data_IF_726799041471
#
_entry.id   IF_726799041471
#
_cell.length_a   1.000
_cell.length_b   1.000
_cell.length_c   1.000
_cell.angle_alpha   90.00
_cell.angle_beta   90.00
_cell.angle_gamma   90.00
#
_symmetry.space_group_name_H-M   'P 1'
#
loop_
_entity.id
_entity.type
_entity.pdbx_description
1 polymer ?
#
# COMPACT_ATOMS: atom_id res chain seq x y z
N UNK A 1 -0.66 2.40 -13.55
CA UNK A 1 -0.95 1.22 -13.44
C UNK A 1 0.46 -0.12 -13.33
N UNK A 2 0.45 -0.79 -12.35
CA UNK A 2 2.11 -1.63 -12.21
C UNK A 2 1.12 -2.97 -12.58
N UNK A 3 1.74 -3.86 -12.44
CA UNK A 3 1.39 -5.81 -13.04
C UNK A 3 0.29 -5.71 -12.05
N UNK A 4 -0.60 -6.71 -12.15
CA UNK A 4 -1.82 -7.10 -11.36
C UNK A 4 -2.39 -6.37 -10.28
N UNK A 5 -2.57 -5.00 -10.80
CA UNK A 5 -3.41 -4.19 -9.98
C UNK A 5 -4.42 -4.50 -10.92
N UNK A 6 -5.55 -4.15 -9.47
CA UNK A 6 -7.20 -4.44 -10.36
C UNK A 6 -8.10 -3.30 -9.31
N UNK A 7 -8.69 -2.64 -10.22
CA UNK A 7 -9.88 -1.87 -10.15
C UNK A 7 -11.58 -2.24 -10.68
N UNK A 8 -11.96 -2.04 -9.16
CA UNK A 8 -13.32 -2.54 -9.45
C UNK A 8 -14.48 -1.57 -9.88
N UNK A 9 -15.44 -1.68 -10.44
CA UNK A 9 -16.56 -0.94 -11.07
C UNK A 9 -16.64 0.37 -10.48
N UNK A 10 -16.55 1.30 -11.33
CA UNK A 10 -17.04 2.69 -10.94
C UNK A 10 -15.78 3.57 -10.00
N UNK A 11 -14.43 2.26 -9.77
CA UNK A 11 -13.46 3.33 -9.61
C UNK A 11 -12.46 4.57 -10.03
N UNK A 12 -12.29 5.59 -9.78
CA UNK A 12 -11.81 6.81 -10.61
C UNK A 12 -10.34 6.96 -10.23
N UNK A 13 -9.63 7.03 -11.16
CA UNK A 13 -7.82 7.50 -10.62
C UNK A 13 -7.60 8.42 -11.59
N UNK A 14 -7.53 9.60 -10.56
CA UNK A 14 -6.83 11.03 -11.25
C UNK A 14 -5.78 11.03 -11.96
N UNK A 15 -5.64 11.98 -12.72
CA UNK A 15 -4.30 12.04 -13.27
C UNK A 15 -3.30 12.30 -12.44
N UNK A 16 -1.93 11.59 -13.02
CA UNK A 16 -1.00 11.85 -11.84
C UNK A 16 -0.86 10.58 -11.13
N UNK A 17 -1.83 9.98 -10.53
CA UNK A 17 -1.41 9.15 -9.66
C UNK A 17 -1.36 7.73 -10.05
N UNK A 18 -0.85 6.67 -9.42
CA UNK A 18 0.30 5.47 -9.74
C UNK A 18 -0.44 4.32 -8.83
N UNK A 19 -0.62 3.47 -9.24
CA UNK A 19 -1.54 2.22 -8.47
C UNK A 19 -0.14 1.57 -8.64
N UNK A 20 0.30 0.41 -7.55
CA UNK A 20 1.23 0.11 -8.00
C UNK A 20 1.05 -1.54 -8.09
N UNK A 21 1.41 -2.72 -7.67
CA UNK A 21 2.02 -3.92 -8.38
C UNK A 21 0.85 -4.60 -7.56
N UNK A 22 0.22 -5.24 -7.20
CA UNK A 22 -0.98 -6.12 -6.77
C UNK A 22 -1.92 -5.40 -5.45
N UNK A 23 -1.96 -4.27 -6.05
CA UNK A 23 -3.16 -3.57 -5.44
C UNK A 23 -4.69 -3.70 -6.19
N UNK A 24 -5.93 -3.34 -5.26
CA UNK A 24 -6.94 -3.62 -5.41
C UNK A 24 -7.85 -2.68 -4.97
N UNK A 25 -8.65 -1.87 -5.41
CA UNK A 25 -9.29 -0.76 -5.69
C UNK A 25 -10.59 -1.25 -5.61
N UNK A 26 -11.23 -1.23 -4.44
CA UNK A 26 -12.60 -1.36 -4.12
C UNK A 26 -13.28 -0.51 -4.97
N UNK A 27 -14.60 -0.69 -5.65
CA UNK A 27 -15.88 -0.18 -6.34
C UNK A 27 -16.23 1.34 -5.89
N UNK A 28 -16.34 2.37 -6.66
CA UNK A 28 -16.97 3.57 -6.24
C UNK A 28 -15.65 3.99 -5.37
N UNK A 29 -14.22 3.97 -5.35
CA UNK A 29 -13.24 4.53 -4.82
C UNK A 29 -12.65 5.37 -5.75
N UNK A 30 -12.00 6.95 -5.32
CA UNK A 30 -11.32 7.79 -5.67
C UNK A 30 -10.15 8.00 -5.44
N UNK A 31 -8.98 7.73 -6.05
CA UNK A 31 -7.72 7.87 -6.15
C UNK A 31 -7.19 9.20 -6.70
N UNK A 32 -6.46 9.93 -5.80
CA UNK A 32 -6.18 11.00 -6.01
C UNK A 32 -4.73 11.46 -5.24
N UNK A 33 -4.14 10.15 -5.43
CA UNK A 33 -2.42 9.90 -5.27
C UNK A 33 -2.07 8.55 -5.16
N UNK A 34 -1.01 8.22 -4.64
CA UNK A 34 -0.18 6.76 -5.17
C UNK A 34 -0.95 5.76 -4.18
N UNK A 35 -1.38 4.45 -4.69
CA UNK A 35 -1.55 3.16 -4.09
C UNK A 35 -0.70 2.74 -4.04
N UNK A 36 0.55 1.87 -2.91
CA UNK A 36 1.13 1.55 -3.30
C UNK A 36 1.35 0.08 -3.05
N UNK A 37 2.01 -0.64 -3.20
CA UNK A 37 1.76 -2.14 -3.74
C UNK A 37 1.06 -3.10 -2.77
N UNK A 38 0.38 -3.99 -3.04
CA UNK A 38 0.13 -5.25 -1.87
C UNK A 38 -1.27 -5.08 -1.62
N UNK A 39 -1.53 -3.42 -1.67
CA UNK A 39 -2.87 -3.22 -0.24
C UNK A 39 -4.43 -3.23 -1.10
N UNK A 40 -5.32 -3.66 -0.17
CA UNK A 40 -6.64 -3.36 -0.48
C UNK A 40 -7.36 -1.96 0.01
N UNK A 41 -7.41 -0.80 -0.98
CA UNK A 41 -7.98 0.20 -0.95
C UNK A 41 -9.63 0.17 -0.93
N UNK A 42 -10.21 0.97 0.05
CA UNK A 42 -12.05 1.07 -0.16
C UNK A 42 -12.30 2.01 0.63
N UNK A 43 -13.59 2.09 -0.05
CA UNK A 43 -14.53 3.17 0.30
C UNK A 43 -13.99 5.07 -0.28
N UNK A 44 -14.75 5.69 0.27
CA UNK A 44 -14.95 7.36 -0.17
C UNK A 44 -15.00 8.13 0.84
N UNK A 45 -14.02 8.96 1.31
CA UNK A 45 -12.69 9.02 0.80
C UNK A 45 -11.94 7.75 0.63
N UNK A 46 -10.95 7.16 0.32
CA UNK A 46 -10.43 5.47 -0.04
C UNK A 46 -9.66 5.61 1.26
N UNK A 47 -9.67 4.42 2.05
CA UNK A 47 -9.33 4.09 3.48
C UNK A 47 -8.13 2.55 2.85
N UNK A 48 -7.25 2.97 3.97
CA UNK A 48 -6.35 1.40 3.96
C UNK A 48 -7.01 0.56 4.28
N UNK A 49 -7.67 -0.85 3.59
CA UNK A 49 -8.65 -1.82 4.31
C UNK A 49 -7.58 -3.01 4.33
N UNK A 50 -6.77 -3.14 3.88
CA UNK A 50 -5.77 -4.65 4.46
C UNK A 50 -5.25 -4.55 3.60
N UNK A 51 -3.94 -5.92 3.65
CA UNK A 51 -3.48 -6.75 2.33
C UNK A 51 -4.29 -7.34 1.11
N UNK A 52 -3.96 -7.34 0.35
CA UNK A 52 -4.35 -8.64 -0.70
C UNK A 52 -3.62 -9.93 -1.01
N UNK A 53 -3.97 -10.27 -0.01
CA UNK A 53 -3.40 -11.56 0.59
C UNK A 53 -3.96 -13.01 -0.07
N UNK A 54 -5.15 -12.38 -0.18
CA UNK A 54 -6.11 -13.53 -0.55
C UNK A 54 -6.04 -13.67 -2.16
N UNK A 55 -6.08 -12.65 -2.74
CA UNK A 55 -5.24 -12.97 -4.42
C UNK A 55 -3.99 -13.00 -4.28
N UNK A 56 -2.91 -13.20 -3.20
CA UNK A 56 -1.43 -13.53 -3.26
C UNK A 56 -1.10 -14.79 -3.44
N UNK A 57 -2.08 -15.28 -2.60
CA UNK A 57 -1.99 -16.84 -2.17
C UNK A 57 -2.73 -17.76 -3.45
N UNK A 58 -3.73 -17.25 -3.42
CA UNK A 58 -4.41 -17.81 -5.20
C UNK A 58 -3.67 -18.25 -6.17
N UNK A 59 -2.72 -17.37 -6.89
CA UNK A 59 -1.85 -17.19 -7.53
C UNK A 59 -0.68 -17.50 -7.22
N UNK A 60 -0.46 -17.99 -5.99
CA UNK A 60 1.09 -18.67 -5.27
C UNK A 60 2.38 -17.72 -5.66
N UNK A 61 2.16 -16.90 -5.49
CA UNK A 61 3.24 -15.56 -6.32
C UNK A 61 4.14 -15.36 -5.20
N UNK A 62 3.80 -15.67 -4.37
CA UNK A 62 4.47 -15.20 -2.95
C UNK A 62 4.27 -16.34 -1.74
N UNK A 63 4.77 -16.47 -0.83
CA UNK A 63 5.01 -17.17 0.93
C UNK A 63 4.28 -16.23 1.58
N UNK A 64 3.88 -17.21 2.58
CA UNK A 64 2.78 -16.95 3.47
C UNK A 64 3.85 -15.51 4.35
N UNK A 65 5.09 -15.79 4.41
CA UNK A 65 6.34 -15.13 5.69
C UNK A 65 6.40 -13.47 4.53
N UNK A 66 6.37 -13.73 3.09
CA UNK A 66 6.49 -12.61 2.30
C UNK A 66 5.17 -12.04 2.88
N UNK A 67 3.85 -12.50 2.82
CA UNK A 67 2.75 -11.91 2.79
C UNK A 67 2.17 -10.93 4.34
N UNK A 68 2.82 -12.12 4.90
CA UNK A 68 3.16 -11.71 6.29
C UNK A 68 4.05 -9.94 6.87
N UNK A 69 5.48 -10.51 5.85
CA UNK A 69 6.52 -8.72 6.16
C UNK A 69 5.50 -8.00 5.41
N UNK A 70 4.70 -7.85 4.51
CA UNK A 70 3.55 -6.94 3.88
C UNK A 70 3.16 -6.18 4.61
N UNK A 71 2.26 -7.20 5.84
CA UNK A 71 1.27 -6.45 6.71
C UNK A 71 1.88 -5.93 7.47
N UNK A 72 3.16 -6.14 8.31
CA UNK A 72 3.66 -5.70 8.68
C UNK A 72 4.37 -4.32 8.46
N UNK A 73 4.60 -4.34 7.32
CA UNK A 73 5.29 -3.15 6.72
C UNK A 73 4.17 -2.17 6.81
N UNK A 74 2.97 -2.54 6.47
CA UNK A 74 1.69 -1.51 6.10
C UNK A 74 1.38 -1.25 7.25
N UNK A 75 1.50 -2.25 8.56
CA UNK A 75 1.13 -1.86 10.09
C UNK A 75 1.82 -0.51 10.21
N UNK A 76 3.08 -0.60 9.95
CA UNK A 76 3.90 0.74 10.17
C UNK A 76 3.58 1.78 9.67
N UNK A 77 2.98 1.82 8.27
CA UNK A 77 2.50 3.06 7.66
C UNK A 77 1.19 3.69 7.63
N UNK A 78 0.41 2.74 8.40
CA UNK A 78 -0.68 2.84 8.28
C UNK A 78 -1.48 2.90 9.20
N UNK A 79 -0.90 2.16 9.98
CA UNK A 79 -1.83 2.10 11.77
C UNK A 79 -0.81 2.18 12.91
N UNK A 80 0.57 2.49 12.49
CA UNK A 80 0.93 2.86 14.27
C UNK A 80 1.16 4.25 13.86
N UNK A 81 0.34 4.95 13.27
CA UNK A 81 0.51 7.09 13.64
C UNK A 81 1.65 7.34 13.98
N UNK A 82 2.34 7.03 12.93
CA UNK A 82 3.92 7.74 12.85
C UNK A 82 3.91 8.57 11.69
N UNK A 83 5.11 9.49 10.94
CA UNK A 83 5.21 9.96 10.05
C UNK A 83 5.79 9.00 8.92
N UNK A 84 5.08 9.19 8.09
CA UNK A 84 5.86 8.43 7.08
C UNK A 84 7.65 8.11 6.74
N UNK A 85 8.13 9.50 6.97
CA UNK A 85 9.82 9.06 7.39
C UNK A 85 9.83 8.16 8.38
N UNK A 86 9.01 8.18 9.50
CA UNK A 86 9.42 7.66 10.33
C UNK A 86 9.02 5.87 10.44
N UNK A 87 7.65 5.59 9.48
CA UNK A 87 7.36 4.48 8.98
C UNK A 87 8.33 3.45 8.55
N UNK A 88 9.02 4.26 7.29
CA UNK A 88 10.36 3.73 6.45
C UNK A 88 11.26 3.36 7.40
N UNK A 89 11.52 3.59 7.98
CA UNK A 89 12.86 3.42 9.33
C UNK A 89 12.32 2.20 10.06
N UNK A 90 11.28 2.49 10.64
CA UNK A 90 10.39 1.49 11.27
C UNK A 90 10.57 -0.35 10.20
N UNK A 91 10.11 0.15 9.01
CA UNK A 91 10.16 -1.23 8.31
C UNK A 91 11.57 -1.68 8.27
N UNK A 92 12.99 -1.10 7.55
CA UNK A 92 13.91 -0.98 7.54
C UNK A 92 14.68 -1.93 9.05
N UNK A 93 14.08 -1.59 9.93
CA UNK A 93 14.68 -2.49 11.39
C UNK A 93 13.86 -3.41 11.92
N UNK A 94 12.81 -3.67 11.21
CA UNK A 94 11.96 -4.67 11.92
C UNK A 94 11.73 -5.69 10.70
N UNK A 95 11.36 -5.71 9.28
CA UNK A 95 11.13 -6.41 8.20
C UNK A 95 12.91 -6.48 7.58
N UNK A 96 12.97 -8.14 7.80
CA UNK A 96 13.79 -8.21 7.02
C UNK A 96 14.07 -8.52 5.54
N UNK A 97 15.48 -7.99 5.02
CA UNK A 97 16.14 -7.54 3.52
C UNK A 97 15.09 -8.64 2.54
N UNK A 98 14.25 -8.15 1.59
CA UNK A 98 13.67 -8.53 0.81
C UNK A 98 13.48 -8.15 -0.14
N UNK A 99 12.93 -9.02 -1.50
CA UNK A 99 12.26 -8.08 -2.90
C UNK A 99 11.19 -7.62 -1.97
N UNK A 100 9.80 -7.99 -1.15
CA UNK A 100 9.08 -7.50 -1.01
C UNK A 100 8.98 -6.12 -0.26
N UNK A 101 9.88 -6.11 0.68
CA UNK A 101 10.87 -4.93 1.42
C UNK A 101 10.87 -4.23 0.27
N UNK A 102 11.65 -3.85 -0.43
CA UNK A 102 12.00 -3.55 -1.58
C UNK A 102 11.07 -2.93 -2.27
N UNK A 103 10.35 -3.56 -3.00
CA UNK A 103 9.53 -3.00 -3.52
C UNK A 103 8.16 -2.03 -3.04
N UNK A 104 8.21 -2.04 -1.68
CA UNK A 104 7.58 -1.16 -0.77
C UNK A 104 7.71 0.07 -1.03
N UNK A 105 9.63 0.46 -0.08
CA UNK A 105 10.20 1.30 0.35
C UNK A 105 10.56 1.94 -1.59
N UNK A 106 10.88 1.11 -2.64
CA UNK A 106 11.07 2.11 -3.81
C UNK A 106 9.45 2.45 -4.06
N UNK A 107 8.50 2.09 -4.03
CA UNK A 107 7.10 2.59 -4.22
C UNK A 107 7.39 3.98 -3.28
N UNK A 108 7.45 4.39 -2.01
CA UNK A 108 7.32 5.28 -1.05
C UNK A 108 8.01 5.88 -1.33
N UNK A 109 9.48 5.52 -1.75
CA UNK A 109 10.80 6.77 -2.28
C UNK A 109 10.20 7.16 -3.28
N UNK A 110 9.17 6.97 -4.22
CA UNK A 110 9.01 7.42 -5.73
C UNK A 110 7.81 8.30 -5.82
N UNK A 111 7.25 7.69 -4.46
CA UNK A 111 5.51 8.63 -4.42
C UNK A 111 5.86 10.43 -3.79
N UNK A 112 6.93 10.85 -3.30
CA UNK A 112 6.99 11.60 -3.07
C UNK A 112 6.19 11.95 -1.87
N UNK A 113 5.79 11.46 -1.26
CA UNK A 113 4.82 11.34 0.46
C UNK A 113 3.22 11.69 -0.60
N UNK A 114 3.15 10.81 -1.62
CA UNK A 114 1.76 11.15 -2.05
C UNK A 114 0.66 9.91 -2.10
N UNK A 115 0.88 9.24 -1.08
CA UNK A 115 0.65 8.04 -0.42
C UNK A 115 -0.85 8.11 -0.33
N UNK A 116 -2.10 7.35 -0.76
CA UNK A 116 -3.65 7.61 -0.20
C UNK A 116 -3.37 6.98 1.15
N UNK A 117 -4.12 7.60 1.82
CA UNK A 117 -4.91 6.80 3.13
C UNK A 117 -4.03 6.44 3.94
N UNK A 118 -2.92 7.80 3.82
CA UNK A 118 -1.76 8.31 5.38
C UNK A 118 -2.93 8.82 6.43
N UNK A 119 -2.61 8.20 7.71
CA UNK A 119 -2.92 9.15 8.93
C UNK A 119 -2.54 10.60 8.30
N UNK A 120 -3.60 11.01 9.28
CA UNK A 120 -3.72 12.68 9.23
C UNK A 120 -2.11 12.72 10.42
N UNK A 121 -1.53 13.26 10.29
CA UNK A 121 -0.43 13.47 11.76
C UNK A 121 -0.85 14.98 12.32
N UNK A 122 -1.74 15.16 14.15
CA UNK A 122 -2.08 16.33 14.06
C UNK A 122 -0.76 16.79 15.03
N UNK A 123 0.13 17.93 14.24
CA UNK A 123 1.11 18.43 15.23
C UNK A 123 0.41 19.42 16.42
N UNK A 124 0.61 19.30 17.56
CA UNK A 124 0.02 20.15 18.71
C UNK A 124 1.27 20.75 19.40
#
# INVERSE_FOLDING_TARGET
>A
MDTCSILSTGVKVFEGSHIGKWAFIKGGCRISGNVPPFVIMAHNPAAYFGVNATIMRHFKKYTEEEIDDIAKSYRHVYQCNVSLYNAVKRIKADIQDSQVRQDILDFIAQSNNRLVALPKFEEF
#
